data_IF_363096081476
#
_entry.id   IF_363096081476
#
_cell.length_a   1.000
_cell.length_b   1.000
_cell.length_c   1.000
_cell.angle_alpha   90.00
_cell.angle_beta   90.00
_cell.angle_gamma   90.00
#
_symmetry.space_group_name_H-M   'P 1'
#
loop_
_entity.id
_entity.type
_entity.pdbx_description
1 polymer ?
#
# COMPACT_ATOMS: atom_id res chain seq x y z
N UNK A 1 -95.10 15.78 39.63
CA UNK A 1 -94.42 14.67 39.76
C UNK A 1 -93.16 14.82 39.66
N UNK A 2 -92.47 14.67 41.06
CA UNK A 2 -91.09 14.96 40.65
C UNK A 2 -89.79 14.56 40.41
N UNK A 3 -89.39 15.49 39.78
CA UNK A 3 -87.89 15.04 39.68
C UNK A 3 -87.04 14.68 40.56
N UNK A 4 -86.61 13.61 41.26
CA UNK A 4 -86.34 12.97 42.50
C UNK A 4 -84.61 13.13 41.84
N UNK A 5 -83.92 13.95 41.87
CA UNK A 5 -82.47 14.46 41.71
C UNK A 5 -81.48 13.40 42.80
N UNK A 6 -81.16 12.64 42.51
CA UNK A 6 -79.86 12.15 43.58
C UNK A 6 -79.08 13.16 44.08
N UNK A 7 -78.91 13.58 44.86
CA UNK A 7 -77.82 13.88 45.55
C UNK A 7 -76.84 13.11 45.72
N UNK A 8 -75.83 13.05 44.80
CA UNK A 8 -74.51 12.21 44.91
C UNK A 8 -74.12 12.69 46.38
N UNK A 9 -73.34 11.91 47.58
CA UNK A 9 -72.86 12.07 48.51
C UNK A 9 -71.31 13.07 48.18
N UNK A 10 -71.12 14.16 49.07
CA UNK A 10 -70.20 14.70 49.41
C UNK A 10 -68.40 13.76 49.33
N UNK A 11 -69.17 12.61 49.40
CA UNK A 11 -67.95 11.06 50.04
C UNK A 11 -67.74 10.90 48.97
N UNK A 12 -69.01 10.39 48.11
CA UNK A 12 -68.67 9.84 46.60
C UNK A 12 -67.92 10.24 45.61
N UNK A 13 -68.20 11.80 45.69
CA UNK A 13 -67.98 13.24 44.94
C UNK A 13 -66.10 12.74 45.23
N UNK A 14 -65.66 12.75 46.63
CA UNK A 14 -64.35 13.06 46.92
C UNK A 14 -63.19 11.39 46.52
N UNK A 15 -64.30 10.50 46.78
CA UNK A 15 -63.43 9.38 46.26
C UNK A 15 -63.25 8.97 45.08
N UNK A 16 -64.62 9.46 44.04
CA UNK A 16 -64.20 9.68 42.81
C UNK A 16 -62.99 10.51 42.10
N UNK A 17 -63.14 11.82 42.80
CA UNK A 17 -61.90 12.49 42.53
C UNK A 17 -60.35 11.86 42.97
N UNK A 18 -60.36 11.31 43.78
CA UNK A 18 -59.04 10.66 44.09
C UNK A 18 -58.89 9.32 43.34
N UNK A 19 -59.93 8.56 42.99
CA UNK A 19 -60.10 7.87 41.75
C UNK A 19 -59.51 7.97 40.91
N UNK A 20 -59.86 9.31 40.11
CA UNK A 20 -59.45 10.50 39.09
C UNK A 20 -57.87 10.24 39.01
N UNK A 21 -57.52 11.03 40.19
CA UNK A 21 -56.42 11.49 40.20
C UNK A 21 -55.11 10.14 40.29
N UNK A 22 -55.38 8.65 41.13
CA UNK A 22 -55.02 7.51 40.79
C UNK A 22 -54.82 6.83 39.36
N UNK A 23 -55.79 7.14 38.68
CA UNK A 23 -55.38 7.05 37.30
C UNK A 23 -55.16 7.21 36.12
N UNK A 24 -55.42 9.09 36.64
CA UNK A 24 -54.30 9.89 35.94
C UNK A 24 -53.06 9.84 36.50
N UNK A 25 -52.04 9.45 37.23
CA UNK A 25 -50.96 9.33 37.58
C UNK A 25 -50.54 8.01 36.84
N UNK A 26 -51.35 6.71 36.80
CA UNK A 26 -50.84 5.55 36.25
C UNK A 26 -50.53 5.85 34.90
N UNK A 27 -51.93 6.34 34.05
CA UNK A 27 -51.66 6.87 32.67
C UNK A 27 -50.37 7.63 32.41
N UNK A 28 -50.05 8.51 33.00
CA UNK A 28 -48.67 9.21 32.83
C UNK A 28 -47.65 8.12 32.77
N UNK A 29 -47.56 7.60 34.52
CA UNK A 29 -46.50 6.79 34.07
C UNK A 29 -46.21 5.84 33.42
N UNK A 30 -47.63 5.05 32.43
CA UNK A 30 -47.57 4.27 31.34
C UNK A 30 -47.20 5.41 30.06
N UNK A 31 -47.33 6.51 30.29
CA UNK A 31 -47.11 7.21 29.07
C UNK A 31 -45.70 7.39 29.16
N UNK A 32 -45.03 7.51 30.18
CA UNK A 32 -43.44 7.91 30.02
C UNK A 32 -42.65 6.80 29.63
N UNK A 33 -43.01 5.25 30.35
CA UNK A 33 -42.80 4.39 30.46
C UNK A 33 -42.44 4.13 28.52
N UNK A 34 -43.94 4.44 27.58
CA UNK A 34 -44.07 4.12 26.54
C UNK A 34 -42.88 4.83 26.05
N UNK A 35 -42.34 6.10 26.00
CA UNK A 35 -41.50 7.11 25.38
C UNK A 35 -40.08 6.66 25.61
N UNK A 36 -39.96 6.07 26.90
CA UNK A 36 -38.89 5.64 27.07
C UNK A 36 -38.50 4.55 26.08
N UNK A 37 -39.04 3.05 26.31
CA UNK A 37 -39.20 2.47 25.27
C UNK A 37 -38.93 2.84 23.79
N UNK A 38 -39.78 3.24 23.65
CA UNK A 38 -39.55 4.20 22.28
C UNK A 38 -38.21 4.74 21.75
N UNK A 39 -37.60 5.18 22.35
CA UNK A 39 -36.47 5.84 22.71
C UNK A 39 -35.21 4.86 22.66
N UNK A 40 -35.48 3.47 23.26
CA UNK A 40 -34.42 2.76 23.65
C UNK A 40 -34.58 1.66 22.15
N UNK A 41 -35.74 1.51 21.52
CA UNK A 41 -35.74 1.16 20.15
C UNK A 41 -35.66 1.74 19.64
N UNK A 42 -35.88 2.88 19.05
CA UNK A 42 -35.04 4.05 17.95
C UNK A 42 -33.04 4.09 18.09
N UNK A 43 -32.75 3.82 19.22
CA UNK A 43 -30.94 3.59 19.80
C UNK A 43 -30.97 2.22 18.76
N UNK A 44 -31.63 0.96 19.48
CA UNK A 44 -31.39 -0.08 19.04
C UNK A 44 -31.38 -0.46 17.52
N UNK A 45 -32.22 0.82 16.77
CA UNK A 45 -32.35 0.56 15.53
C UNK A 45 -31.68 1.32 14.60
N UNK A 46 -30.95 2.06 15.33
CA UNK A 46 -29.73 2.62 14.64
C UNK A 46 -28.28 1.93 14.88
N UNK A 47 -28.38 1.15 16.39
CA UNK A 47 -27.58 0.39 16.45
C UNK A 47 -27.09 -0.61 15.51
N UNK A 48 -29.00 -1.30 14.87
CA UNK A 48 -28.31 -2.19 14.07
C UNK A 48 -27.89 -1.94 12.71
N UNK A 49 -28.77 -0.77 11.99
CA UNK A 49 -28.37 -0.14 10.78
C UNK A 49 -26.85 0.00 11.06
N UNK A 50 -25.96 0.45 11.86
CA UNK A 50 -24.57 0.75 11.85
C UNK A 50 -23.73 -0.58 12.14
N UNK A 51 -24.64 -1.99 12.48
CA UNK A 51 -23.69 -2.62 12.25
C UNK A 51 -23.80 -3.74 10.94
N UNK A 52 -24.89 -3.57 10.57
CA UNK A 52 -25.33 -4.06 9.44
C UNK A 52 -24.62 -3.88 8.13
N UNK A 53 -23.99 -2.04 8.00
CA UNK A 53 -23.51 -1.44 7.14
C UNK A 53 -21.88 -1.90 7.77
N UNK A 54 -21.40 -1.75 8.90
CA UNK A 54 -20.13 -2.33 9.31
C UNK A 54 -20.22 -4.01 8.81
N UNK A 55 -21.38 -4.78 8.78
CA UNK A 55 -21.05 -6.02 7.83
C UNK A 55 -20.95 -6.32 6.60
N UNK A 56 -21.62 -5.72 5.75
CA UNK A 56 -21.44 -5.36 4.39
C UNK A 56 -19.94 -5.13 4.02
N UNK A 57 -19.50 -4.22 4.49
CA UNK A 57 -18.02 -3.86 4.85
C UNK A 57 -17.08 -3.83 4.34
N UNK A 58 -17.21 -5.10 5.78
CA UNK A 58 -16.23 -5.88 6.07
C UNK A 58 -16.67 -7.43 5.31
N UNK A 59 -17.43 -8.25 4.78
CA UNK A 59 -17.88 -8.72 3.30
C UNK A 59 -16.81 -8.49 2.15
N UNK A 60 -17.05 -7.06 1.84
CA UNK A 60 -16.39 -6.88 0.37
C UNK A 60 -15.07 -6.70 1.18
N UNK A 61 -14.63 -6.15 1.95
CA UNK A 61 -13.02 -6.69 1.92
C UNK A 61 -12.63 -7.88 2.17
N UNK A 62 -13.45 -8.85 3.00
CA UNK A 62 -13.09 -10.04 2.50
C UNK A 62 -13.13 -11.28 1.20
N UNK A 63 -14.09 -10.61 0.52
CA UNK A 63 -14.15 -10.85 -0.67
C UNK A 63 -12.55 -10.14 -1.81
N UNK A 64 -12.24 -8.84 -1.52
CA UNK A 64 -11.18 -8.32 -1.87
C UNK A 64 -9.72 -9.22 -2.01
N UNK A 65 -10.02 -9.26 -0.03
CA UNK A 65 -8.65 -10.26 0.21
C UNK A 65 -8.51 -11.48 -0.25
N UNK A 66 -9.67 -11.73 -0.59
CA UNK A 66 -9.77 -13.73 -1.30
C UNK A 66 -9.27 -13.91 -2.67
N UNK A 67 -9.54 -12.53 -3.40
CA UNK A 67 -9.22 -12.72 -4.82
C UNK A 67 -7.72 -12.42 -4.79
N UNK A 68 -7.28 -11.27 -3.93
CA UNK A 68 -5.90 -11.29 -3.43
C UNK A 68 -5.13 -12.37 -3.57
N UNK A 69 -5.80 -13.15 -2.88
CA UNK A 69 -5.00 -14.87 -1.98
C UNK A 69 -5.24 -15.91 -3.46
N UNK A 70 -6.20 -15.20 -3.95
CA UNK A 70 -5.77 -16.05 -5.61
C UNK A 70 -5.29 -16.27 -5.97
N UNK A 71 -5.11 -15.22 -6.64
CA UNK A 71 -4.05 -13.95 -7.44
C UNK A 71 -2.37 -14.44 -6.86
N UNK A 72 -1.97 -14.36 -5.87
CA UNK A 72 -1.05 -14.75 -5.54
C UNK A 72 -0.48 -16.19 -5.28
N UNK A 73 -1.57 -16.91 -5.00
CA UNK A 73 -1.40 -18.39 -5.65
C UNK A 73 -1.21 -18.96 -6.79
N UNK A 74 -1.98 -18.12 -7.61
CA UNK A 74 -1.50 -18.72 -8.80
C UNK A 74 -0.19 -17.78 -9.23
N UNK A 75 0.14 -16.70 -8.88
CA UNK A 75 1.62 -16.29 -9.80
C UNK A 75 2.49 -17.75 -8.88
N UNK A 76 2.27 -17.40 -7.63
CA UNK A 76 3.68 -18.70 -6.75
C UNK A 76 3.41 -19.87 -7.88
N UNK A 77 2.27 -20.54 -8.83
CA UNK A 77 2.21 -21.67 -9.37
C UNK A 77 3.10 -21.88 -10.85
N UNK A 78 2.95 -20.13 -11.11
CA UNK A 78 3.41 -19.79 -12.37
C UNK A 78 4.99 -19.96 -12.30
N UNK A 79 5.47 -19.04 -11.01
CA UNK A 79 6.99 -18.88 -10.99
C UNK A 79 7.68 -19.94 -10.85
N UNK A 80 7.00 -21.35 -9.73
CA UNK A 80 7.76 -22.27 -9.84
C UNK A 80 7.59 -23.64 -11.17
N UNK A 81 7.06 -23.33 -12.07
CA UNK A 81 6.75 -24.16 -12.64
C UNK A 81 7.56 -23.63 -13.71
N UNK A 82 7.62 -22.29 -14.24
CA UNK A 82 8.93 -21.79 -14.64
C UNK A 82 10.20 -21.83 -14.53
N UNK A 83 10.43 -22.15 -12.96
CA UNK A 83 11.78 -21.93 -12.74
C UNK A 83 12.10 -23.62 -13.14
N UNK A 84 11.19 -24.52 -12.20
CA UNK A 84 11.40 -26.28 -12.81
C UNK A 84 11.63 -25.86 -14.04
N UNK A 85 11.28 -25.64 -15.41
CA UNK A 85 11.24 -25.56 -16.70
C UNK A 85 12.87 -25.00 -16.95
N UNK A 86 12.94 -23.96 -16.96
CA UNK A 86 14.37 -23.42 -16.09
C UNK A 86 15.38 -24.40 -15.90
N UNK A 87 15.33 -25.02 -14.73
CA UNK A 87 16.16 -25.82 -14.14
C UNK A 87 16.54 -26.88 -14.87
N UNK A 88 15.89 -27.61 -15.67
CA UNK A 88 15.74 -28.30 -16.25
C UNK A 88 16.54 -28.77 -18.00
N UNK A 89 16.05 -27.21 -18.04
CA UNK A 89 16.25 -26.83 -19.29
C UNK A 89 17.73 -26.83 -19.30
N UNK A 90 18.72 -26.22 -18.25
CA UNK A 90 20.12 -25.92 -17.82
C UNK A 90 20.69 -27.24 -17.85
N UNK A 91 20.38 -28.27 -16.82
CA UNK A 91 20.55 -29.71 -16.63
C UNK A 91 20.98 -29.79 -17.87
N UNK A 92 19.63 -30.35 -18.82
CA UNK A 92 19.68 -30.93 -19.87
C UNK A 92 20.73 -30.23 -21.06
N UNK A 93 21.21 -28.77 -20.95
CA UNK A 93 22.41 -28.21 -21.45
C UNK A 93 23.62 -28.78 -20.99
N UNK A 94 23.80 -28.99 -19.73
CA UNK A 94 24.94 -29.13 -18.66
C UNK A 94 25.26 -30.93 -19.37
N UNK A 95 24.05 -31.85 -19.48
CA UNK A 95 24.43 -32.92 -20.31
C UNK A 95 25.18 -33.49 -21.51
N UNK A 96 24.42 -32.21 -22.00
CA UNK A 96 24.98 -31.80 -23.68
C UNK A 96 26.32 -31.56 -23.66
N UNK A 97 26.68 -30.26 -23.22
CA UNK A 97 28.03 -30.23 -22.67
C UNK A 97 28.72 -30.75 -22.49
N UNK A 98 28.44 -31.81 -21.24
CA UNK A 98 29.49 -33.16 -21.02
C UNK A 98 29.84 -33.93 -21.91
N UNK A 99 28.60 -34.55 -22.77
CA UNK A 99 28.93 -35.23 -23.90
C UNK A 99 29.85 -34.96 -24.93
N UNK A 100 29.61 -33.59 -25.20
CA UNK A 100 30.70 -32.82 -26.37
C UNK A 100 31.84 -32.94 -26.21
N UNK A 101 32.00 -32.25 -24.72
CA UNK A 101 33.55 -32.27 -23.92
C UNK A 101 33.95 -33.83 -23.78
N UNK A 102 33.29 -34.67 -23.78
CA UNK A 102 34.23 -36.06 -23.83
C UNK A 102 34.19 -36.54 -25.43
N UNK A 103 33.67 -36.03 -26.35
CA UNK A 103 33.49 -36.55 -27.76
C UNK A 103 34.92 -36.17 -27.93
N UNK A 104 34.84 -34.77 -27.79
CA UNK A 104 36.72 -34.00 -28.37
C UNK A 104 37.22 -34.00 -27.70
N UNK A 105 37.26 -34.46 -26.38
CA UNK A 105 38.65 -35.10 -25.88
C UNK A 105 39.00 -36.83 -26.52
N UNK A 106 38.42 -37.70 -26.87
CA UNK A 106 37.86 -38.79 -27.16
C UNK A 106 38.95 -38.48 -28.81
N UNK A 107 38.58 -37.39 -29.74
CA UNK A 107 38.74 -36.77 -30.96
C UNK A 107 40.57 -36.25 -30.81
N UNK A 108 40.45 -35.90 -29.52
CA UNK A 108 41.91 -35.36 -29.61
C UNK A 108 43.22 -35.93 -29.08
N UNK A 109 42.76 -37.18 -28.27
CA UNK A 109 43.48 -38.40 -28.14
C UNK A 109 43.42 -39.20 -29.71
N UNK A 110 42.54 -39.19 -30.48
CA UNK A 110 42.76 -40.34 -31.38
C UNK A 110 43.87 -39.50 -32.40
N UNK A 111 43.71 -37.89 -32.45
CA UNK A 111 44.63 -37.06 -33.59
C UNK A 111 45.97 -36.60 -32.86
N UNK A 112 45.93 -36.98 -31.42
CA UNK A 112 47.66 -36.85 -30.79
C UNK A 112 48.15 -38.32 -31.38
N UNK A 113 47.12 -39.93 -31.20
CA UNK A 113 47.84 -41.00 -31.93
C UNK A 113 48.20 -41.05 -33.39
N UNK A 114 47.21 -40.38 -34.29
CA UNK A 114 47.18 -40.13 -35.56
C UNK A 114 49.14 -39.15 -35.54
N UNK A 115 49.19 -38.22 -34.56
CA UNK A 115 50.10 -37.23 -35.36
C UNK A 115 51.23 -37.98 -34.88
N UNK A 116 51.36 -39.11 -33.76
CA UNK A 116 52.84 -39.91 -33.41
C UNK A 116 53.37 -40.58 -34.21
N UNK A 117 52.33 -41.39 -35.25
CA UNK A 117 52.27 -42.56 -36.36
C UNK A 117 52.56 -41.90 -37.28
N UNK A 118 52.27 -40.71 -37.73
CA UNK A 118 52.95 -39.66 -38.57
C UNK A 118 54.50 -39.53 -38.70
N UNK A 119 54.36 -38.87 -37.17
CA UNK A 119 55.70 -38.96 -36.97
C UNK A 119 56.95 -40.15 -37.39
N UNK A 120 56.58 -40.65 -36.99
CA UNK A 120 56.98 -42.05 -37.16
C UNK A 120 57.50 -42.90 -38.10
N UNK A 121 56.45 -42.96 -39.23
CA UNK A 121 56.67 -43.23 -40.69
C UNK A 121 57.52 -41.94 -41.32
N UNK A 122 57.61 -40.48 -40.70
CA UNK A 122 57.88 -39.23 -41.64
C UNK A 122 59.53 -39.52 -41.15
N UNK A 123 60.04 -40.36 -39.73
CA UNK A 123 61.30 -40.83 -39.65
C UNK A 123 61.45 -41.95 -40.52
N UNK A 124 60.91 -43.41 -40.95
CA UNK A 124 61.20 -44.14 -41.62
C UNK A 124 61.10 -43.92 -42.98
N UNK A 125 60.55 -43.25 -43.54
CA UNK A 125 60.98 -42.13 -45.03
C UNK A 125 62.36 -41.76 -44.83
N UNK A 126 62.72 -40.99 -43.84
CA UNK A 126 64.20 -39.86 -43.79
C UNK A 126 64.92 -41.12 -44.05
N UNK A 127 64.90 -42.45 -43.17
CA UNK A 127 65.83 -42.92 -43.16
C UNK A 127 66.02 -43.83 -44.40
N UNK A 128 64.75 -43.93 -45.38
CA UNK A 128 65.08 -45.06 -46.32
C UNK A 128 65.80 -44.31 -47.36
N UNK A 129 65.11 -42.80 -47.29
CA UNK A 129 65.87 -41.98 -48.41
C UNK A 129 67.40 -41.85 -48.31
N UNK A 130 67.67 -41.33 -46.80
CA UNK A 130 69.10 -41.57 -46.39
C UNK A 130 69.93 -43.16 -46.88
N UNK A 131 69.37 -44.26 -46.86
CA UNK A 131 69.93 -45.57 -47.46
C UNK A 131 70.12 -45.28 -48.97
N UNK A 132 68.98 -44.56 -49.32
CA UNK A 132 68.83 -45.28 -51.38
C UNK A 132 69.87 -43.57 -51.37
N UNK A 133 70.20 -43.23 -50.97
CA UNK A 133 71.44 -42.08 -51.12
C UNK A 133 72.73 -42.59 -50.91
N UNK A 134 72.80 -43.18 -50.07
CA UNK A 134 74.13 -43.95 -49.53
C UNK A 134 74.28 -45.10 -50.42
N UNK A 135 73.37 -46.05 -50.91
CA UNK A 135 73.11 -46.83 -52.09
C UNK A 135 73.78 -46.61 -53.48
N UNK A 136 73.31 -44.93 -54.01
CA UNK A 136 73.91 -44.72 -54.86
C UNK A 136 74.85 -43.81 -55.19
N UNK A 137 75.64 -43.74 -53.86
CA UNK A 137 76.86 -43.12 -53.52
C UNK A 137 77.82 -44.55 -53.92
N UNK A 138 77.71 -45.55 -52.85
CA UNK A 138 78.42 -46.58 -53.06
C UNK A 138 78.55 -47.47 -54.75
N UNK A 139 77.62 -46.91 -55.32
CA UNK A 139 78.26 -48.09 -56.58
C UNK A 139 79.33 -47.37 -57.59
N UNK A 140 80.14 -48.41 -57.54
CA UNK A 140 81.47 -48.37 -58.45
C UNK A 140 81.32 -47.96 -59.90
N UNK A 141 81.90 -46.95 -60.91
CA UNK A 141 82.28 -46.93 -61.99
C UNK A 141 82.88 -48.20 -62.66
N UNK A 142 82.31 -48.47 -63.50
CA UNK A 142 82.86 -49.68 -64.35
C UNK A 142 83.07 -49.29 -65.44
N UNK A 143 83.91 -48.62 -65.82
CA UNK A 143 84.18 -47.98 -67.49
C UNK A 143 83.88 -48.45 -68.60
N UNK A 144 83.38 -47.55 -69.51
CA UNK A 144 83.57 -47.32 -70.36
C UNK A 144 82.77 -46.34 -71.66
N UNK A 145 83.10 -45.28 -71.64
CA UNK A 145 83.48 -44.53 -73.13
C UNK A 145 81.75 -44.04 -73.96
N UNK A 146 80.82 -43.04 -73.91
CA UNK A 146 81.65 -41.81 -74.97
C UNK A 146 81.32 -41.11 -74.36
N UNK A 147 82.16 -40.04 -74.27
CA UNK A 147 82.26 -37.92 -74.73
C UNK A 147 80.95 -37.96 -74.47
N UNK A 148 80.37 -37.13 -73.02
CA UNK A 148 80.29 -35.87 -72.98
C UNK A 148 80.58 -35.11 -71.17
N UNK A 149 82.31 -34.81 -71.93
CA UNK A 149 82.15 -33.72 -70.21
C UNK A 149 81.47 -32.60 -70.99
N UNK A 150 80.66 -32.05 -69.75
CA UNK A 150 81.01 -30.84 -69.11
C UNK A 150 80.05 -30.13 -68.46
N UNK A 151 80.31 -29.71 -67.26
CA UNK A 151 79.60 -28.65 -66.33
C UNK A 151 78.05 -29.24 -66.19
N UNK A 152 77.68 -29.42 -64.54
CA UNK A 152 77.94 -28.77 -63.83
C UNK A 152 76.79 -27.90 -62.82
N UNK A 153 75.89 -28.34 -61.92
CA UNK A 153 75.47 -27.60 -61.32
C UNK A 153 74.32 -26.66 -61.47
N UNK A 154 72.93 -26.79 -61.37
CA UNK A 154 71.55 -26.04 -60.30
C UNK A 154 70.34 -26.64 -61.00
N UNK A 155 69.81 -27.56 -60.64
CA UNK A 155 68.53 -27.76 -61.08
C UNK A 155 67.88 -28.61 -59.74
N UNK A 156 68.62 -29.02 -58.98
CA UNK A 156 67.46 -29.59 -57.48
C UNK A 156 67.21 -28.67 -56.35
N UNK A 157 68.31 -27.56 -56.30
CA UNK A 157 67.97 -26.85 -55.39
C UNK A 157 66.41 -25.71 -55.98
N UNK A 158 66.02 -25.62 -56.71
CA UNK A 158 65.08 -24.53 -57.16
C UNK A 158 63.48 -25.00 -56.77
N UNK A 159 63.82 -26.07 -57.10
CA UNK A 159 62.90 -27.48 -56.69
C UNK A 159 61.90 -27.61 -54.74
N UNK A 160 62.86 -28.16 -54.03
CA UNK A 160 63.11 -27.77 -53.09
C UNK A 160 62.61 -26.75 -52.14
N UNK A 161 63.36 -25.58 -52.65
CA UNK A 161 63.35 -24.18 -51.52
C UNK A 161 61.45 -23.40 -52.08
N UNK A 162 61.07 -23.76 -53.67
CA UNK A 162 59.70 -23.09 -53.90
C UNK A 162 59.04 -23.95 -52.73
N UNK A 163 59.24 -25.81 -52.59
CA UNK A 163 58.13 -26.32 -52.32
C UNK A 163 58.16 -25.98 -50.21
N UNK A 164 59.02 -25.58 -49.93
CA UNK A 164 59.21 -25.05 -48.77
C UNK A 164 58.91 -23.76 -48.54
N UNK A 165 58.78 -22.70 -49.64
CA UNK A 165 57.97 -21.56 -49.63
C UNK A 165 56.36 -21.73 -50.14
N UNK A 166 55.95 -22.78 -50.71
CA UNK A 166 54.59 -23.33 -50.71
C UNK A 166 53.78 -23.62 -49.16
N UNK A 167 54.61 -25.08 -48.85
CA UNK A 167 54.37 -25.18 -47.35
C UNK A 167 54.00 -23.96 -46.19
N UNK A 168 54.56 -22.79 -46.16
CA UNK A 168 54.81 -21.78 -45.26
C UNK A 168 54.04 -21.13 -46.11
N UNK A 169 54.04 -20.51 -46.91
CA UNK A 169 52.42 -19.95 -47.73
C UNK A 169 51.12 -20.77 -46.95
N UNK A 170 51.04 -22.19 -47.37
CA UNK A 170 49.58 -22.94 -47.10
C UNK A 170 49.80 -22.98 -45.66
N UNK A 171 50.83 -23.03 -44.38
CA UNK A 171 50.20 -23.32 -43.16
C UNK A 171 49.70 -21.25 -42.80
N UNK A 172 50.62 -20.65 -43.10
CA UNK A 172 50.10 -19.22 -43.31
C UNK A 172 48.62 -19.09 -43.42
N UNK A 173 48.16 -19.35 -44.82
CA UNK A 173 46.91 -19.46 -45.08
C UNK A 173 45.41 -19.96 -44.16
N UNK A 174 46.06 -21.55 -43.51
CA UNK A 174 45.37 -21.94 -42.47
C UNK A 174 45.38 -21.37 -40.98
N UNK A 175 46.41 -20.50 -40.62
CA UNK A 175 45.99 -19.68 -39.58
C UNK A 175 45.49 -18.92 -39.78
N UNK A 176 45.51 -18.19 -41.21
CA UNK A 176 44.40 -17.05 -41.41
C UNK A 176 43.03 -17.27 -41.48
N UNK A 177 42.83 -18.59 -42.04
CA UNK A 177 41.45 -19.05 -42.12
C UNK A 177 41.33 -19.21 -40.67
N UNK A 178 41.28 -20.06 -39.96
CA UNK A 178 40.92 -20.39 -38.53
C UNK A 178 40.94 -18.74 -37.82
N UNK A 179 42.04 -17.79 -37.49
CA UNK A 179 41.55 -16.65 -36.87
C UNK A 179 40.76 -15.95 -37.82
N UNK A 180 40.01 -15.95 -38.93
CA UNK A 180 39.34 -15.60 -39.60
C UNK A 180 37.56 -15.91 -38.75
N UNK A 181 37.76 -17.21 -38.97
CA UNK A 181 36.59 -18.05 -38.25
C UNK A 181 36.69 -17.52 -36.72
N UNK A 182 37.27 -17.63 -35.91
CA UNK A 182 37.15 -17.03 -34.37
C UNK A 182 37.27 -15.72 -34.45
N UNK A 183 37.53 -14.54 -35.57
CA UNK A 183 37.24 -13.25 -35.30
C UNK A 183 35.60 -13.25 -35.73
N UNK A 184 35.26 -14.31 -36.67
CA UNK A 184 33.36 -14.03 -36.78
C UNK A 184 32.88 -14.48 -35.81
N UNK A 185 33.26 -15.22 -35.17
CA UNK A 185 32.87 -15.94 -33.82
C UNK A 185 32.81 -14.98 -32.92
N UNK A 186 33.69 -14.13 -32.20
CA UNK A 186 33.85 -13.03 -31.54
C UNK A 186 33.12 -11.99 -32.15
N UNK A 187 32.86 -11.36 -33.37
CA UNK A 187 31.79 -10.60 -34.00
C UNK A 187 30.43 -11.15 -33.35
N UNK A 188 30.01 -12.28 -33.70
CA UNK A 188 28.49 -12.94 -33.78
C UNK A 188 28.27 -12.49 -32.40
N UNK A 189 29.22 -12.75 -31.11
CA UNK A 189 29.08 -12.69 -29.93
C UNK A 189 28.68 -11.42 -29.37
N UNK A 190 29.54 -10.45 -30.00
CA UNK A 190 29.41 -8.73 -30.04
C UNK A 190 28.29 -7.74 -30.46
N UNK A 191 27.78 -8.99 -31.53
CA UNK A 191 26.56 -8.46 -32.11
C UNK A 191 25.38 -8.99 -31.13
N UNK A 192 24.93 -10.03 -30.82
CA UNK A 192 24.23 -10.52 -29.82
C UNK A 192 23.80 -9.43 -27.96
N UNK A 193 25.55 -9.44 -27.92
CA UNK A 193 25.30 -8.31 -26.69
C UNK A 193 25.56 -6.98 -26.67
N UNK A 194 25.56 -6.78 -28.31
CA UNK A 194 24.74 -5.03 -28.76
C UNK A 194 23.48 -5.37 -28.56
N UNK A 195 22.80 -6.45 -29.33
CA UNK A 195 21.20 -6.43 -29.47
C UNK A 195 19.97 -6.55 -28.03
N UNK A 196 21.47 -7.34 -27.05
CA UNK A 196 20.58 -7.26 -25.77
C UNK A 196 20.47 -5.38 -25.00
N UNK A 197 21.86 -5.36 -25.49
CA UNK A 197 21.95 -3.71 -24.47
C UNK A 197 20.98 -3.04 -25.50
N UNK A 198 20.47 -2.88 -26.52
CA UNK A 198 19.79 -2.07 -27.18
C UNK A 198 18.47 -2.39 -26.31
N UNK A 199 18.11 -3.40 -26.72
CA UNK A 199 16.87 -3.80 -25.89
C UNK A 199 16.47 -3.43 -24.20
N UNK A 200 17.82 -3.57 -23.78
CA UNK A 200 17.49 -2.94 -22.54
C UNK A 200 17.53 -1.33 -22.32
N UNK A 201 18.22 -0.51 -23.18
CA UNK A 201 18.03 1.04 -23.35
C UNK A 201 16.15 1.56 -23.58
N UNK A 202 16.14 0.49 -24.87
CA UNK A 202 14.62 0.41 -25.27
C UNK A 202 13.33 0.16 -23.99
N UNK A 203 13.40 -0.55 -23.39
CA UNK A 203 12.97 -0.94 -22.32
C UNK A 203 13.14 -0.20 -21.13
N UNK A 204 14.10 0.92 -21.06
CA UNK A 204 14.64 1.48 -19.85
C UNK A 204 14.22 3.19 -19.78
N UNK A 205 14.33 3.78 -21.18
CA UNK A 205 13.63 4.45 -21.96
C UNK A 205 12.47 4.72 -21.91
N UNK A 206 11.47 3.34 -22.22
CA UNK A 206 9.84 3.43 -21.69
C UNK A 206 9.93 3.67 -20.79
N UNK A 207 10.42 2.91 -20.09
CA UNK A 207 10.23 3.25 -18.51
C UNK A 207 10.37 4.78 -17.72
N UNK A 208 11.17 5.61 -18.61
CA UNK A 208 11.79 6.37 -17.45
C UNK A 208 10.62 7.33 -18.85
N UNK A 209 10.44 7.17 -19.69
CA UNK A 209 9.15 8.16 -20.46
C UNK A 209 8.07 7.79 -19.88
N UNK A 210 7.72 7.09 -19.05
CA UNK A 210 6.31 6.69 -18.36
C UNK A 210 6.44 7.27 -17.08
N UNK A 211 7.84 7.67 -16.83
CA UNK A 211 7.87 7.85 -14.79
C UNK A 211 7.88 9.60 -15.53
N UNK A 212 8.75 9.90 -16.43
CA UNK A 212 8.91 11.53 -16.99
C UNK A 212 7.39 12.52 -17.34
N UNK A 213 6.59 11.17 -18.40
CA UNK A 213 5.33 11.75 -18.89
C UNK A 213 4.49 10.64 -18.51
N UNK A 214 4.34 10.20 -17.25
CA UNK A 214 3.08 9.65 -16.46
C UNK A 214 2.55 10.87 -16.46
N UNK A 215 1.22 10.57 -16.76
CA UNK A 215 -0.16 11.37 -17.19
C UNK A 215 -0.10 11.84 -15.93
N UNK A 216 0.02 13.55 -15.73
CA UNK A 216 0.43 14.44 -15.36
C UNK A 216 -1.40 14.61 -14.57
N UNK A 217 -2.28 13.97 -15.08
CA UNK A 217 -3.41 13.70 -14.32
C UNK A 217 -3.53 12.51 -13.04
N UNK A 218 -2.87 11.34 -13.81
CA UNK A 218 -2.88 10.59 -12.52
C UNK A 218 -2.20 10.50 -11.62
N UNK A 219 -0.73 11.87 -11.80
CA UNK A 219 0.28 12.22 -10.60
C UNK A 219 -0.42 13.22 -9.78
N UNK A 220 -1.37 14.20 -10.61
CA UNK A 220 -2.29 15.16 -9.84
C UNK A 220 -3.76 14.68 -8.63
N UNK A 221 -4.13 13.27 -9.83
CA UNK A 221 -4.88 12.58 -8.58
C UNK A 221 -4.93 11.98 -8.02
N UNK A 222 -3.33 11.18 -8.19
CA UNK A 222 -3.10 10.69 -6.87
C UNK A 222 -2.33 11.68 -5.79
N UNK A 223 -1.87 13.14 -6.16
CA UNK A 223 -1.59 13.78 -5.35
C UNK A 223 -2.76 14.28 -4.47
N UNK A 224 -3.88 14.61 -5.09
CA UNK A 224 -5.20 15.10 -4.38
C UNK A 224 -5.86 14.30 -3.71
N UNK A 225 -5.68 12.76 -4.39
CA UNK A 225 -6.03 11.97 -3.44
C UNK A 225 -5.32 11.56 -1.94
N UNK A 226 -4.00 11.84 -1.69
CA UNK A 226 -3.25 11.92 -0.89
C UNK A 226 -3.68 13.24 0.10
N UNK A 227 -3.68 14.40 -1.10
CA UNK A 227 -4.25 15.40 0.03
C UNK A 227 -5.58 15.70 0.96
N UNK A 228 -6.46 14.94 0.07
CA UNK A 228 -7.47 14.36 0.76
C UNK A 228 -7.69 13.93 1.94
N UNK A 229 -6.87 12.61 1.91
CA UNK A 229 -6.44 11.57 3.06
C UNK A 229 -5.90 12.45 4.15
N UNK A 230 -4.78 13.17 3.96
CA UNK A 230 -4.47 13.89 5.23
C UNK A 230 -4.70 15.03 5.82
N UNK A 231 -5.84 15.92 4.68
CA UNK A 231 -6.89 16.59 5.01
C UNK A 231 -7.73 15.75 6.47
N UNK A 232 -8.54 14.90 6.18
CA UNK A 232 -9.19 13.64 6.64
C UNK A 232 -8.95 13.56 8.25
N UNK A 233 -7.60 12.81 7.92
CA UNK A 233 -6.84 12.47 9.03
C UNK A 233 -6.52 13.52 10.04
N UNK A 234 -6.11 14.60 9.35
CA UNK A 234 -5.68 15.98 10.09
C UNK A 234 -7.15 16.04 11.49
N UNK A 235 -8.53 16.34 10.14
CA UNK A 235 -9.63 16.74 10.59
C UNK A 235 -9.79 15.59 12.18
N UNK A 236 -9.64 14.71 11.88
CA UNK A 236 -9.75 13.25 13.29
C UNK A 236 -8.79 13.26 14.07
N UNK A 237 -6.95 13.62 13.88
CA UNK A 237 -7.12 14.42 15.04
C UNK A 237 -7.35 15.67 15.60
N UNK A 238 -7.39 16.68 14.92
CA UNK A 238 -7.91 17.38 15.67
C UNK A 238 -9.21 17.40 16.72
N UNK A 239 -10.66 16.54 16.13
CA UNK A 239 -11.53 16.22 16.67
C UNK A 239 -11.11 15.03 18.34
N UNK A 240 -10.07 14.24 17.71
CA UNK A 240 -9.91 13.26 18.48
C UNK A 240 -8.97 14.48 20.28
N UNK A 241 -8.34 15.59 19.76
CA UNK A 241 -7.58 16.76 20.30
C UNK A 241 -8.91 17.33 21.22
N UNK A 242 -9.77 17.45 20.48
CA UNK A 242 -11.17 18.40 21.27
C UNK A 242 -11.30 17.62 22.29
N UNK A 243 -11.70 16.22 21.93
CA UNK A 243 -12.32 15.39 22.68
C UNK A 243 -11.52 15.31 24.32
N UNK A 244 -9.98 15.32 24.03
CA UNK A 244 -9.08 15.17 25.10
C UNK A 244 -9.19 16.17 25.95
N UNK A 245 -9.17 17.30 25.29
CA UNK A 245 -9.06 18.63 26.07
C UNK A 245 -10.19 19.05 27.46
N UNK A 246 -11.54 18.52 26.22
CA UNK A 246 -12.96 18.34 27.19
C UNK A 246 -12.82 17.71 28.00
N UNK A 247 -12.30 16.41 27.84
CA UNK A 247 -12.13 15.15 28.96
C UNK A 247 -11.50 15.82 30.27
N UNK A 248 -10.25 16.09 29.42
CA UNK A 248 -9.54 17.23 30.80
C UNK A 248 -10.13 18.09 31.44
N UNK A 249 -11.02 19.10 30.87
CA UNK A 249 -11.43 20.20 31.42
C UNK A 249 -12.23 19.88 32.45
N UNK A 250 -13.28 18.51 32.00
CA UNK A 250 -14.28 17.86 33.00
C UNK A 250 -13.72 17.12 33.96
N UNK A 251 -12.39 16.59 34.35
CA UNK A 251 -11.86 15.75 34.94
C UNK A 251 -11.36 16.63 35.90
N UNK A 252 -10.95 17.66 35.19
CA UNK A 252 -10.36 18.45 36.69
C UNK A 252 -11.76 19.61 37.21
N UNK A 253 -13.01 19.80 36.20
CA UNK A 253 -13.52 19.95 37.62
C UNK A 253 -14.03 19.48 38.19
N UNK A 254 -14.32 17.89 38.25
CA UNK A 254 -14.50 17.00 39.14
C UNK A 254 -13.97 16.83 40.28
N UNK A 255 -12.56 16.92 40.05
CA UNK A 255 -11.68 16.69 41.08
C UNK A 255 -11.90 18.74 42.20
N UNK A 256 -11.55 19.50 41.22
CA UNK A 256 -12.22 20.89 42.01
C UNK A 256 -13.46 20.33 42.90
N UNK A 257 -14.41 19.72 42.20
CA UNK A 257 -15.94 19.45 43.12
C UNK A 257 -15.01 18.95 44.23
N UNK A 258 -14.47 17.92 44.27
CA UNK A 258 -13.93 16.59 45.01
C UNK A 258 -12.82 17.38 46.04
N UNK A 259 -12.05 18.36 45.61
CA UNK A 259 -11.06 19.15 47.13
C UNK A 259 -11.75 20.34 47.78
N UNK A 260 -12.89 20.74 46.93
CA UNK A 260 -13.90 22.00 47.85
C UNK A 260 -14.90 21.09 48.54
N UNK A 261 -15.28 19.75 48.94
CA UNK A 261 -15.72 19.25 49.81
C UNK A 261 -14.37 19.03 50.87
N UNK A 262 -14.97 19.76 52.22
CA UNK A 262 -13.91 19.75 52.95
C UNK A 262 -13.80 17.87 53.64
N UNK A 263 -12.53 17.53 53.59
CA UNK A 263 -12.21 16.35 54.16
C UNK A 263 -12.60 15.83 55.59
N UNK A 264 -13.80 15.47 56.11
CA UNK A 264 -14.14 15.65 57.66
C UNK A 264 -13.46 13.46 57.35
N UNK A 265 -12.11 13.91 57.77
CA UNK A 265 -11.24 12.39 58.53
C UNK A 265 -10.69 13.13 59.81
N UNK A 266 -11.35 12.61 60.92
CA UNK A 266 -11.15 13.16 62.10
C UNK A 266 -11.71 12.38 63.17
N UNK A 267 -12.09 11.10 63.88
CA UNK A 267 -12.69 10.59 64.99
C UNK A 267 -12.26 10.88 65.83
N UNK A 268 -12.21 12.11 66.52
CA UNK A 268 -12.11 11.89 68.41
C UNK A 268 -13.44 12.71 68.76
N UNK A 269 -14.07 12.00 69.91
CA UNK A 269 -14.65 12.89 70.67
C UNK A 269 -15.17 13.91 71.29
N UNK A 270 -16.30 14.53 70.95
CA UNK A 270 -17.27 15.42 72.31
C UNK A 270 -18.40 15.83 71.88
N UNK A 271 -19.28 15.53 72.52
CA UNK A 271 -21.06 15.47 72.82
C UNK A 271 -21.21 17.05 72.64
N UNK A 272 -22.24 16.76 71.84
CA UNK A 272 -23.53 17.89 72.32
C UNK A 272 -24.25 18.99 71.11
N UNK A 273 -25.15 19.31 70.84
CA UNK A 273 -26.37 20.15 70.28
C UNK A 273 -26.48 19.98 69.38
N UNK A 274 -27.65 19.91 68.11
CA UNK A 274 -28.57 20.31 67.24
C UNK A 274 -28.33 20.46 66.25
N UNK A 275 -29.73 19.70 65.58
CA UNK A 275 -30.34 19.61 64.15
C UNK A 275 -30.20 20.98 63.13
N UNK A 276 -29.53 20.64 62.40
CA UNK A 276 -28.80 21.68 61.36
C UNK A 276 -28.62 21.11 59.96
N UNK A 277 -28.85 20.15 59.47
CA UNK A 277 -28.83 19.52 57.95
C UNK A 277 -29.10 20.72 57.21
N UNK A 278 -28.50 21.89 57.27
CA UNK A 278 -29.02 22.22 55.99
C UNK A 278 -28.59 21.88 54.49
N UNK A 279 -29.40 21.34 53.81
CA UNK A 279 -29.50 21.05 52.77
C UNK A 279 -29.02 21.98 51.47
N UNK A 280 -27.31 20.93 51.60
CA UNK A 280 -26.92 21.74 50.17
C UNK A 280 -27.76 21.99 48.98
N UNK A 281 -28.39 23.72 48.33
CA UNK A 281 -28.82 23.70 47.74
C UNK A 281 -29.03 22.83 45.78
N UNK A 282 -29.67 21.84 46.44
CA UNK A 282 -29.85 20.50 45.13
C UNK A 282 -30.37 21.36 43.94
N UNK A 283 -29.44 21.73 42.42
CA UNK A 283 -29.84 21.76 41.24
C UNK A 283 -31.41 22.81 41.33
N UNK A 284 -31.06 24.04 41.36
CA UNK A 284 -31.83 24.99 41.28
C UNK A 284 -32.12 25.62 39.66
N UNK A 285 -32.77 24.81 39.34
CA UNK A 285 -33.48 25.25 37.94
C UNK A 285 -33.82 26.82 37.28
N UNK A 286 -33.35 27.57 36.53
CA UNK A 286 -33.87 28.83 36.33
C UNK A 286 -34.97 29.63 36.78
N UNK A 287 -36.42 28.93 36.80
CA UNK A 287 -37.68 28.74 37.19
C UNK A 287 -37.42 29.59 38.57
N UNK A 288 -36.52 28.41 38.88
CA UNK A 288 -36.62 28.56 40.92
C UNK A 288 -35.97 29.62 41.52
N UNK A 289 -34.78 30.02 40.60
CA UNK A 289 -33.98 30.79 41.39
C UNK A 289 -35.13 32.16 40.76
N UNK A 290 -35.51 32.29 39.53
CA UNK A 290 -36.38 33.68 39.69
C UNK A 290 -37.42 33.46 40.72
N UNK A 291 -37.83 32.82 41.19
CA UNK A 291 -39.31 32.76 41.99
C UNK A 291 -38.65 32.52 43.47
N UNK A 292 -37.31 32.02 43.53
CA UNK A 292 -36.67 32.54 44.77
C UNK A 292 -36.43 34.08 45.50
N UNK A 293 -36.18 34.57 44.25
CA UNK A 293 -35.43 36.13 43.82
C UNK A 293 -37.20 37.15 44.29
N UNK A 294 -37.64 36.51 43.60
CA UNK A 294 -39.41 37.31 43.93
C UNK A 294 -39.80 37.23 44.84
N UNK A 295 -40.03 36.34 45.72
CA UNK A 295 -40.46 35.41 46.51
C UNK A 295 -40.37 36.41 47.95
N UNK A 296 -40.83 37.18 48.89
CA UNK A 296 -40.41 38.04 49.69
C UNK A 296 -40.54 37.19 51.10
N UNK A 297 -41.02 35.65 51.27
CA UNK A 297 -41.27 34.93 52.13
C UNK A 297 -39.96 34.30 52.68
N UNK A 298 -38.65 34.74 52.24
CA UNK A 298 -37.65 34.04 52.23
C UNK A 298 -36.37 34.74 52.52
N UNK A 299 -35.70 35.24 53.68
CA UNK A 299 -34.47 36.36 53.97
C UNK A 299 -33.47 35.25 53.09
N UNK A 300 -32.71 35.57 52.41
CA UNK A 300 -31.59 34.95 51.70
C UNK A 300 -30.72 35.97 52.45
N UNK A 301 -29.37 35.00 53.06
CA UNK A 301 -28.05 35.50 53.32
C UNK A 301 -26.92 35.85 52.36
N UNK A 302 -26.03 35.97 52.57
CA UNK A 302 -24.75 36.74 51.98
C UNK A 302 -24.36 35.77 51.30
N UNK A 303 -24.41 34.42 51.46
CA UNK A 303 -23.87 33.36 51.02
C UNK A 303 -25.20 32.77 50.03
N UNK A 304 -26.17 32.98 50.50
CA UNK A 304 -27.38 32.55 49.11
C UNK A 304 -27.43 33.55 48.29
N UNK A 305 -27.10 34.28 48.27
CA UNK A 305 -26.45 35.68 47.24
C UNK A 305 -25.39 35.15 46.07
N UNK A 306 -24.19 34.97 46.83
CA UNK A 306 -23.00 34.16 46.36
C UNK A 306 -23.20 32.61 45.87
N UNK A 307 -24.25 31.87 46.14
CA UNK A 307 -24.39 30.73 45.23
C UNK A 307 -25.30 31.00 44.25
N UNK A 308 -26.34 31.84 44.28
CA UNK A 308 -27.15 32.49 43.18
C UNK A 308 -26.12 32.77 42.27
N UNK A 309 -25.70 33.97 42.64
CA UNK A 309 -25.07 35.27 41.85
C UNK A 309 -23.82 34.07 41.06
N UNK A 310 -23.16 32.70 41.12
CA UNK A 310 -22.20 32.05 40.42
C UNK A 310 -23.14 31.03 40.00
N UNK A 311 -24.43 30.04 40.36
CA UNK A 311 -25.44 29.62 39.35
C UNK A 311 -25.68 30.18 38.39
N UNK A 312 -25.42 31.64 38.46
CA UNK A 312 -26.32 32.55 37.06
C UNK A 312 -25.00 32.77 36.67
N UNK A 313 -24.10 32.88 36.45
CA UNK A 313 -22.47 33.33 36.13
C UNK A 313 -22.68 31.73 35.02
N UNK A 314 -22.33 30.65 35.53
CA UNK A 314 -22.11 28.94 34.58
C UNK A 314 -23.52 29.33 33.95
N UNK A 315 -24.58 29.25 34.33
CA UNK A 315 -25.32 29.78 33.03
C UNK A 315 -25.30 30.45 32.57
N UNK A 316 -24.76 31.86 32.69
CA UNK A 316 -24.77 33.06 31.51
C UNK A 316 -23.43 32.34 30.45
N UNK A 317 -22.63 31.42 31.24
CA UNK A 317 -21.67 31.20 30.41
C UNK A 317 -21.75 29.93 29.11
N UNK A 318 -22.54 28.76 29.96
CA UNK A 318 -22.95 27.83 29.58
C UNK A 318 -23.64 28.07 27.91
N UNK A 319 -24.64 29.16 28.29
CA UNK A 319 -25.19 29.83 26.80
C UNK A 319 -24.54 30.85 26.08
N UNK A 320 -23.85 31.27 26.41
CA UNK A 320 -22.71 31.66 25.27
C UNK A 320 -22.00 31.28 25.13
N UNK A 321 -21.75 29.57 25.24
CA UNK A 321 -20.79 28.75 24.38
C UNK A 321 -21.67 28.08 23.67
N UNK A 322 -22.58 27.93 23.96
CA UNK A 322 -23.87 27.07 22.89
C UNK A 322 -24.24 28.18 21.68
N UNK A 323 -24.39 29.69 22.18
CA UNK A 323 -24.28 30.30 21.31
C UNK A 323 -23.13 30.61 20.29
N UNK A 324 -21.94 30.16 20.57
CA UNK A 324 -20.60 30.13 20.20
C UNK A 324 -20.44 28.70 19.01
N UNK A 325 -20.96 27.47 19.28
CA UNK A 325 -21.13 26.62 18.70
C UNK A 325 -22.46 26.59 17.40
N UNK A 326 -23.36 27.34 17.88
CA UNK A 326 -24.50 27.57 16.98
C UNK A 326 -23.64 28.58 15.73
N UNK A 327 -22.92 29.96 16.00
CA UNK A 327 -22.69 30.67 15.32
C UNK A 327 -20.86 29.83 14.19
N UNK A 328 -20.10 28.71 15.04
CA UNK A 328 -19.39 28.11 14.21
C UNK A 328 -20.11 27.09 12.89
N UNK A 329 -21.12 26.33 13.57
CA UNK A 329 -22.22 25.63 12.54
C UNK A 329 -23.06 26.48 11.52
N UNK A 330 -23.13 27.13 11.73
CA UNK A 330 -23.99 28.01 11.04
C UNK A 330 -22.83 28.63 10.03
N UNK A 331 -21.83 29.29 10.32
CA UNK A 331 -20.50 29.11 9.46
C UNK A 331 -20.16 28.74 8.26
N UNK A 332 -20.22 27.08 9.22
CA UNK A 332 -19.75 25.72 8.39
C UNK A 332 -21.15 25.86 7.18
N UNK A 333 -22.38 25.75 7.74
CA UNK A 333 -23.65 25.52 6.68
C UNK A 333 -23.33 27.10 5.47
N UNK A 334 -22.66 27.84 6.00
CA UNK A 334 -22.81 29.09 4.83
C UNK A 334 -21.87 28.40 3.97
N UNK A 335 -20.97 28.25 4.37
CA UNK A 335 -19.75 28.06 3.31
C UNK A 335 -19.64 26.43 2.25
N UNK A 336 -20.86 25.94 2.95
CA UNK A 336 -21.14 24.31 2.16
C UNK A 336 -21.96 24.90 1.11
N UNK A 337 -23.05 25.94 1.49
CA UNK A 337 -23.93 26.60 0.68
C UNK A 337 -23.27 27.10 -0.17
N UNK A 338 -22.08 27.86 -0.10
CA UNK A 338 -21.60 29.09 -0.83
C UNK A 338 -21.09 27.96 -1.85
N UNK A 339 -20.41 26.76 -1.79
CA UNK A 339 -19.51 26.06 -2.54
C UNK A 339 -20.29 24.93 -3.31
N UNK A 340 -21.90 24.67 -3.13
CA UNK A 340 -22.79 23.80 -3.87
C UNK A 340 -23.54 25.05 -4.37
N UNK A 341 -23.38 26.30 -4.46
CA UNK A 341 -23.82 27.07 -5.45
C UNK A 341 -23.00 28.08 -6.42
N UNK A 342 -21.74 27.66 -6.16
CA UNK A 342 -20.36 27.94 -6.93
C UNK A 342 -20.57 26.37 -8.01
N UNK A 343 -21.04 25.45 -7.44
CA UNK A 343 -20.83 23.95 -8.67
C UNK A 343 -21.68 24.21 -9.42
N UNK A 344 -23.33 24.61 -8.65
CA UNK A 344 -24.17 24.51 -9.69
C UNK A 344 -24.02 25.88 -11.06
N UNK A 345 -23.49 26.68 -10.49
CA UNK A 345 -23.06 27.95 -11.50
C UNK A 345 -22.22 28.02 -12.74
N UNK A 346 -21.08 26.78 -11.97
CA UNK A 346 -20.13 25.73 -12.93
C UNK A 346 -20.77 25.22 -13.86
N UNK A 347 -21.68 24.19 -13.41
CA UNK A 347 -22.72 23.54 -14.16
C UNK A 347 -23.80 23.91 -15.35
N UNK A 348 -23.93 25.28 -15.06
CA UNK A 348 -25.36 26.22 -15.44
C UNK A 348 -24.54 26.63 -16.47
N UNK A 349 -23.14 27.05 -16.31
CA UNK A 349 -21.89 27.92 -17.67
C UNK A 349 -21.46 26.57 -18.71
N UNK A 350 -21.57 25.67 -18.02
CA UNK A 350 -21.53 24.41 -18.79
C UNK A 350 -22.82 23.35 -19.77
N UNK A 351 -23.84 23.80 -19.36
CA UNK A 351 -24.90 23.57 -20.14
C UNK A 351 -25.00 24.24 -21.35
N UNK A 352 -24.82 25.77 -20.96
CA UNK A 352 -25.39 26.45 -21.75
C UNK A 352 -24.19 26.94 -22.76
N UNK A 353 -22.82 26.57 -22.40
CA UNK A 353 -21.53 25.80 -23.32
C UNK A 353 -21.91 25.07 -24.18
N UNK A 354 -23.09 23.78 -24.03
CA UNK A 354 -22.94 22.46 -24.83
C UNK A 354 -24.24 22.89 -25.79
N UNK A 355 -25.30 23.72 -25.91
CA UNK A 355 -26.49 23.80 -26.51
C UNK A 355 -26.24 24.41 -27.83
N UNK A 356 -25.95 23.72 -29.16
CA UNK A 356 -26.11 23.86 -30.72
C UNK A 356 -26.96 25.18 -30.63
N UNK A 357 -26.77 26.01 -31.29
CA UNK A 357 -27.23 26.82 -32.55
C UNK A 357 -27.74 25.95 -33.00
N UNK A 358 -29.21 25.80 -33.13
CA UNK A 358 -29.83 25.55 -34.67
C UNK A 358 -30.43 26.64 -35.50
N UNK A 359 -29.66 26.98 -36.65
CA UNK A 359 -30.31 27.73 -37.88
C UNK A 359 -30.80 27.23 -38.83
N UNK A 360 -32.29 27.73 -38.71
CA UNK A 360 -33.41 27.72 -40.19
C UNK A 360 -34.09 28.85 -39.33
#
# INVERSE_FOLDING_TARGET
>A
MDFASSKVSLKDYRDLQEKVHQLQSKVDSKTETIVRLGKDLETLQDENRMIKARSLTLERNLERVEMEVHKYAANEIDIKTSFKLEKQKLMDEIETLRKDLSAAQTENAELKAEKIDLQKDCKLFRQRIAKFEIANLESPCTSKEDTSSLRGKSSEDTGADGLGKYEKLYKEFKQIETDLHTVLGIKEELVMERDALVKKVERLSTEMSFLLNGDPRRVAEDLDTLVAENRFLKARLDSANEESETMKATLSKYRAMTESRPSTANPTVSQDSSLGEKSSVAVVNMKQIRELLSSHAIKLDDNDYKAITAILLDLCNDKQMALTHLRRANKVLGNRVNEVESHLAVLEAKSRSTSPNKPS
#
